data_IF_244207731040
#
_entry.id   IF_244207731040
#
_cell.length_a   1.000
_cell.length_b   1.000
_cell.length_c   1.000
_cell.angle_alpha   90.00
_cell.angle_beta   90.00
_cell.angle_gamma   90.00
#
_symmetry.space_group_name_H-M   'P 1'
#
loop_
_entity.id
_entity.type
_entity.pdbx_description
1 polymer ?
#
# COMPACT_ATOMS: atom_id res chain seq x y z
N UNK A 1 13.16 -1.69 13.24
CA UNK A 1 13.37 -2.81 14.11
C UNK A 1 14.30 -2.26 15.39
N UNK A 2 13.74 -2.57 16.80
CA UNK A 2 14.40 -4.42 17.12
C UNK A 2 13.17 -5.02 17.80
N UNK A 3 13.03 -6.52 17.32
CA UNK A 3 12.04 -7.05 18.56
C UNK A 3 13.31 -7.82 18.52
N UNK A 4 14.04 -7.84 19.62
CA UNK A 4 14.93 -9.14 20.37
C UNK A 4 14.37 -10.32 20.43
N UNK A 5 14.93 -11.20 19.24
CA UNK A 5 15.07 -12.76 20.01
C UNK A 5 15.59 -12.66 21.56
N UNK A 6 15.30 -13.89 21.84
CA UNK A 6 15.33 -13.99 23.13
C UNK A 6 14.83 -15.41 23.81
N UNK A 7 14.94 -16.73 23.18
CA UNK A 7 15.19 -17.82 23.22
C UNK A 7 14.45 -17.74 25.22
N UNK A 8 13.28 -18.47 25.58
CA UNK A 8 12.79 -19.21 26.43
C UNK A 8 12.16 -20.58 25.86
N UNK A 9 12.19 -21.28 26.91
CA UNK A 9 11.85 -23.35 26.33
C UNK A 9 10.46 -23.26 26.14
N UNK A 10 10.10 -24.11 25.33
CA UNK A 10 8.99 -24.11 24.51
C UNK A 10 8.38 -25.44 25.32
N UNK A 11 8.16 -25.31 26.37
CA UNK A 11 6.90 -26.47 27.11
C UNK A 11 5.53 -25.61 27.78
N UNK A 12 4.26 -26.37 26.87
CA UNK A 12 3.27 -25.83 26.97
C UNK A 12 3.20 -24.68 26.54
N UNK A 13 3.12 -24.94 24.73
CA UNK A 13 2.09 -23.64 24.00
C UNK A 13 0.56 -23.54 24.64
N UNK A 14 0.70 -21.90 25.39
CA UNK A 14 -0.61 -21.54 25.21
C UNK A 14 -1.23 -21.32 24.15
N UNK A 15 -2.79 -22.08 23.79
CA UNK A 15 -3.46 -22.35 22.64
C UNK A 15 -3.40 -21.03 22.12
N UNK A 16 -3.26 -20.65 20.72
CA UNK A 16 -2.95 -19.60 20.39
C UNK A 16 -3.99 -18.32 20.10
N UNK A 17 -4.96 -18.92 20.28
CA UNK A 17 -6.13 -18.47 20.25
C UNK A 17 -6.30 -17.78 21.56
N UNK A 18 -5.82 -17.91 22.50
CA UNK A 18 -5.75 -17.30 23.91
C UNK A 18 -4.47 -15.58 24.04
N UNK A 19 -3.61 -16.02 23.49
CA UNK A 19 -2.29 -15.06 23.26
C UNK A 19 -2.99 -14.86 21.85
N UNK A 20 -3.38 -14.95 20.44
CA UNK A 20 -4.35 -13.63 19.70
C UNK A 20 -5.29 -12.84 20.82
N UNK A 21 -5.82 -13.18 21.57
CA UNK A 21 -6.94 -12.25 22.02
C UNK A 21 -5.99 -11.48 23.15
N UNK A 22 -4.90 -11.70 24.01
CA UNK A 22 -4.51 -11.12 24.59
C UNK A 22 -3.88 -10.17 23.87
N UNK A 23 -2.74 -10.55 23.08
CA UNK A 23 -2.64 -9.40 22.02
C UNK A 23 -2.86 -8.77 21.54
N UNK A 24 -4.56 -9.19 21.26
CA UNK A 24 -5.26 -7.77 20.61
C UNK A 24 -6.03 -7.00 21.68
N UNK A 25 -6.08 -7.72 23.37
CA UNK A 25 -6.77 -7.09 24.46
C UNK A 25 -5.35 -5.22 24.91
N UNK A 26 -4.29 -5.99 24.45
CA UNK A 26 -3.27 -5.16 24.55
C UNK A 26 -2.44 -4.05 23.61
N UNK A 27 -2.13 -4.68 22.51
CA UNK A 27 -2.37 -3.67 21.19
C UNK A 27 -3.76 -3.35 20.17
N UNK A 28 -3.70 -2.02 20.56
CA UNK A 28 -4.84 -1.31 19.76
C UNK A 28 -4.41 -1.03 18.68
N UNK A 29 -4.85 -2.34 17.12
CA UNK A 29 -4.96 -2.60 15.94
C UNK A 29 -4.83 -1.25 15.40
N UNK A 30 -5.11 0.05 15.90
CA UNK A 30 -5.28 0.76 15.34
C UNK A 30 -4.37 2.01 14.77
N UNK A 31 -3.42 1.49 15.56
CA UNK A 31 -1.82 2.00 14.91
C UNK A 31 -1.24 1.66 13.56
N UNK A 32 -1.71 0.22 13.47
CA UNK A 32 -1.13 -0.56 12.62
C UNK A 32 -1.88 -0.43 11.13
N UNK A 33 -3.08 -0.13 11.52
CA UNK A 33 -4.67 0.46 10.42
C UNK A 33 -3.94 1.56 9.80
N UNK A 34 -3.62 2.56 10.81
CA UNK A 34 -3.46 4.22 10.14
C UNK A 34 -1.80 3.77 9.81
N UNK A 35 -1.08 3.24 10.27
CA UNK A 35 0.53 3.35 9.06
C UNK A 35 0.31 2.30 8.19
N UNK A 36 -1.11 1.49 7.72
CA UNK A 36 -0.89 0.79 6.53
C UNK A 36 -1.93 1.37 5.85
N UNK A 37 -3.13 1.81 6.41
CA UNK A 37 -3.73 2.92 5.13
C UNK A 37 -2.77 4.27 4.43
N UNK A 38 -2.06 4.46 5.81
CA UNK A 38 -1.26 6.12 5.02
C UNK A 38 -0.10 5.79 4.05
N UNK A 39 0.53 4.59 3.78
CA UNK A 39 0.86 4.39 3.40
C UNK A 39 0.63 3.93 2.26
N UNK A 40 -0.43 3.09 1.96
CA UNK A 40 -1.50 2.70 0.56
C UNK A 40 -1.60 3.98 0.06
N UNK A 41 -2.30 5.13 0.88
CA UNK A 41 -3.27 6.38 -0.06
C UNK A 41 -1.69 7.20 -0.25
N UNK A 42 -0.96 7.33 0.26
CA UNK A 42 0.28 8.33 0.18
C UNK A 42 0.73 7.93 -1.14
N UNK A 43 1.20 6.63 -1.30
CA UNK A 43 1.49 5.91 -1.99
C UNK A 43 0.62 6.17 -3.54
N UNK A 44 -0.61 5.85 -3.55
CA UNK A 44 -1.70 6.23 -4.62
C UNK A 44 -1.49 7.83 -4.88
N UNK A 45 -1.03 8.51 -3.72
CA UNK A 45 -1.04 9.82 -4.15
C UNK A 45 0.46 10.34 -5.16
N UNK A 46 1.08 10.02 -4.47
CA UNK A 46 2.62 9.89 -5.17
C UNK A 46 2.62 9.15 -6.49
N UNK A 47 2.30 7.94 -6.93
CA UNK A 47 1.58 7.54 -8.43
C UNK A 47 1.13 8.00 -9.01
N UNK A 48 -0.12 8.76 -8.40
CA UNK A 48 -0.93 9.60 -9.45
C UNK A 48 -0.22 11.01 -10.23
N UNK A 49 0.28 11.65 -9.00
CA UNK A 49 1.63 13.20 -9.30
C UNK A 49 1.90 13.15 -10.17
N UNK A 50 3.15 12.10 -9.62
CA UNK A 50 4.81 11.48 -10.49
C UNK A 50 4.03 11.27 -11.45
N UNK A 51 3.55 10.39 -11.79
CA UNK A 51 3.15 9.54 -13.25
C UNK A 51 2.71 10.58 -14.61
N UNK A 52 1.45 11.23 -13.41
CA UNK A 52 1.26 12.17 -14.85
C UNK A 52 2.02 13.22 -15.15
N UNK A 53 2.85 13.76 -14.02
CA UNK A 53 3.99 14.53 -14.86
C UNK A 53 4.66 13.95 -15.77
N UNK A 54 5.42 12.66 -15.33
CA UNK A 54 6.39 12.45 -16.26
C UNK A 54 5.25 11.93 -17.77
N UNK A 55 4.41 11.89 -17.97
CA UNK A 55 3.44 11.60 -18.79
C UNK A 55 3.62 12.84 -19.96
N UNK A 56 3.14 14.29 -19.04
CA UNK A 56 3.18 15.37 -19.77
C UNK A 56 4.56 15.83 -20.40
N UNK A 57 5.69 15.65 -19.76
CA UNK A 57 7.06 15.80 -20.41
C UNK A 57 7.00 14.94 -21.47
N UNK A 58 7.10 13.33 -21.34
CA UNK A 58 7.17 12.87 -22.38
C UNK A 58 5.76 12.33 -23.76
N UNK A 59 5.20 13.84 -23.47
CA UNK A 59 3.96 13.51 -24.55
C UNK A 59 4.08 13.84 -25.98
N UNK A 60 5.15 14.93 -25.96
CA UNK A 60 5.63 15.06 -27.70
C UNK A 60 6.65 13.96 -28.02
N UNK A 61 7.29 13.17 -27.04
CA UNK A 61 8.15 11.96 -27.43
C UNK A 61 7.12 10.74 -28.26
N UNK A 62 5.96 10.54 -27.60
CA UNK A 62 5.14 9.33 -27.67
C UNK A 62 4.67 9.87 -28.58
N UNK A 63 4.09 11.03 -29.30
CA UNK A 63 3.21 11.26 -30.37
C UNK A 63 3.91 11.35 -31.94
N UNK A 64 5.39 11.88 -31.50
CA UNK A 64 6.60 11.78 -32.23
C UNK A 64 7.20 10.14 -32.94
N UNK A 65 6.88 9.30 -31.61
CA UNK A 65 7.06 7.96 -31.75
C UNK A 65 6.06 7.15 -32.98
N UNK A 66 5.08 7.36 -33.23
CA UNK A 66 3.87 6.83 -33.76
C UNK A 66 3.04 5.27 -33.27
N UNK A 67 3.51 5.26 -32.00
CA UNK A 67 3.03 4.17 -31.22
C UNK A 67 1.08 3.94 -31.53
N UNK A 68 1.14 2.83 -32.11
CA UNK A 68 -0.63 2.47 -32.32
C UNK A 68 -1.33 2.92 -31.51
N UNK A 69 -1.01 2.78 -29.74
CA UNK A 69 -1.87 2.84 -28.74
C UNK A 69 -1.40 3.82 -27.83
N UNK A 70 -0.46 5.09 -28.58
CA UNK A 70 -0.79 6.28 -28.08
C UNK A 70 -0.47 6.62 -26.21
N UNK A 71 -0.94 7.52 -26.18
CA UNK A 71 -0.96 8.07 -24.61
C UNK A 71 -1.74 7.42 -23.60
N UNK A 72 -2.68 6.61 -24.38
CA UNK A 72 -3.94 6.72 -23.19
C UNK A 72 -3.40 5.46 -22.62
N UNK A 73 -3.48 4.02 -22.77
CA UNK A 73 -2.94 3.42 -21.82
C UNK A 73 -1.59 3.56 -20.90
N UNK A 74 -1.26 4.17 -20.61
CA UNK A 74 -0.06 4.45 -20.09
C UNK A 74 -0.68 5.79 -19.27
N UNK A 75 -1.90 6.42 -19.49
CA UNK A 75 -2.32 7.21 -18.24
C UNK A 75 -3.33 6.26 -17.33
N UNK A 76 -3.97 5.20 -18.26
CA UNK A 76 -4.86 4.36 -17.31
C UNK A 76 -4.21 3.66 -16.40
N UNK A 77 -3.27 3.05 -17.02
CA UNK A 77 -2.18 1.97 -15.95
C UNK A 77 -2.09 3.20 -14.50
N UNK A 78 -1.07 4.23 -14.95
CA UNK A 78 -1.10 5.17 -13.74
C UNK A 78 -2.21 5.82 -13.00
N UNK A 79 -3.43 5.61 -13.54
CA UNK A 79 -4.60 6.22 -12.49
C UNK A 79 -5.12 4.82 -11.97
N UNK A 80 -5.65 3.85 -12.88
CA UNK A 80 -5.50 2.37 -12.10
C UNK A 80 -5.31 1.99 -10.99
N UNK A 81 -3.71 1.93 -11.28
CA UNK A 81 -2.75 1.73 -10.01
C UNK A 81 -2.88 2.48 -8.86
N UNK A 82 -2.82 3.99 -9.14
CA UNK A 82 -3.34 5.10 -8.69
C UNK A 82 -4.48 4.36 -7.18
N UNK A 83 -5.45 4.64 -8.18
CA UNK A 83 -6.93 3.89 -7.06
C UNK A 83 -7.30 3.30 -6.19
N UNK A 84 -6.74 1.82 -6.93
CA UNK A 84 -6.54 0.88 -6.74
C UNK A 84 -5.52 1.13 -5.03
N UNK A 85 -4.35 1.41 -4.96
CA UNK A 85 -3.77 1.66 -3.92
C UNK A 85 -4.63 2.71 -2.48
N UNK A 86 -4.73 3.68 -3.19
CA UNK A 86 -5.37 4.59 -2.41
C UNK A 86 -6.98 4.10 -1.78
N UNK A 87 -7.68 3.40 -2.90
CA UNK A 87 -8.81 2.55 -2.37
C UNK A 87 -8.89 1.50 -1.22
N UNK A 88 -7.53 0.77 -1.38
CA UNK A 88 -6.62 -0.56 -0.41
C UNK A 88 -6.74 0.01 0.70
N UNK A 89 -6.24 1.42 0.73
CA UNK A 89 -5.91 1.77 1.88
C UNK A 89 -7.03 2.24 2.74
N UNK A 90 -8.01 3.04 2.18
CA UNK A 90 -9.30 4.03 2.30
C UNK A 90 -9.82 2.47 2.76
N UNK A 91 -10.64 1.40 2.32
CA UNK A 91 -10.77 0.22 3.00
C UNK A 91 -10.35 -0.28 4.34
N UNK A 92 -9.02 -0.47 4.09
CA UNK A 92 -8.24 -0.90 5.66
C UNK A 92 -8.58 -0.22 6.65
N UNK A 93 -8.75 0.94 6.23
CA UNK A 93 -9.60 2.06 7.37
C UNK A 93 -10.26 1.92 8.39
N UNK A 94 -11.33 1.62 7.00
CA UNK A 94 -12.70 1.49 7.63
C UNK A 94 -13.76 0.17 7.94
N UNK A 95 -12.47 -1.22 7.37
CA UNK A 95 -12.83 -2.54 7.67
C UNK A 95 -11.73 -3.04 8.20
#
# INVERSE_FOLDING_TARGET
MPSSSTDLPLTSEPPLSETLKHQRQDFDCTSCRIMGSTVFVSLGAYTYYSGMKQLREQSGTIIRSGSRFGVFPRKVAVVGTSVVCAGLGMWRLVN
#
